data_IF_984384507496
#
_entry.id   IF_984384507496
#
_cell.length_a   1.000
_cell.length_b   1.000
_cell.length_c   1.000
_cell.angle_alpha   90.00
_cell.angle_beta   90.00
_cell.angle_gamma   90.00
#
_symmetry.space_group_name_H-M   'P 1'
#
loop_
_entity.id
_entity.type
_entity.pdbx_description
1 polymer ?
#
# COMPACT_ATOMS: atom_id res chain seq x y z
N UNK A 1 5.94 8.91 11.81
CA UNK A 1 7.31 8.94 12.19
C UNK A 1 7.31 10.19 13.64
N UNK A 2 6.67 11.70 13.85
CA UNK A 2 6.65 12.47 14.13
C UNK A 2 5.94 12.14 15.75
N UNK A 3 5.32 11.00 16.02
CA UNK A 3 4.13 10.62 16.87
C UNK A 3 5.15 9.73 17.45
N UNK A 4 7.04 9.41 17.28
CA UNK A 4 7.63 8.25 18.29
C UNK A 4 7.26 6.94 17.85
N UNK A 5 6.20 6.84 17.06
CA UNK A 5 5.90 5.28 17.01
C UNK A 5 7.35 4.90 15.85
N UNK A 6 8.23 3.43 16.12
CA UNK A 6 8.97 2.68 15.65
C UNK A 6 8.21 1.97 14.49
N UNK A 7 9.07 2.46 12.97
CA UNK A 7 8.68 1.66 12.25
C UNK A 7 9.69 0.82 12.24
N UNK A 8 9.12 -0.90 12.06
CA UNK A 8 9.66 -1.58 11.93
C UNK A 8 10.13 -2.37 10.41
N UNK A 9 9.04 -2.35 9.61
CA UNK A 9 8.53 -2.90 8.52
C UNK A 9 7.72 -1.95 7.67
N UNK A 10 8.17 -1.23 6.89
CA UNK A 10 7.31 -0.29 5.94
C UNK A 10 6.94 -1.00 4.61
N UNK A 11 6.29 -1.57 4.01
CA UNK A 11 5.60 -2.10 2.54
C UNK A 11 4.81 -0.86 2.10
N UNK A 12 5.60 -0.59 0.43
CA UNK A 12 4.83 0.94 0.04
C UNK A 12 4.86 0.35 -1.43
N UNK A 13 3.50 0.58 -2.00
CA UNK A 13 3.13 0.55 -3.88
C UNK A 13 3.16 1.70 -3.73
N UNK A 14 3.96 2.22 -4.75
CA UNK A 14 4.18 3.46 -5.70
C UNK A 14 4.59 3.36 -7.09
N UNK A 15 3.89 4.04 -8.34
CA UNK A 15 4.21 3.40 -9.38
C UNK A 15 5.38 5.00 -9.73
N UNK A 16 5.24 5.49 -9.50
CA UNK A 16 6.18 6.85 -9.65
C UNK A 16 7.00 6.73 -8.71
N UNK A 17 9.12 6.76 -9.65
CA UNK A 17 9.96 6.59 -9.42
C UNK A 17 10.30 7.72 -8.50
N UNK A 18 10.12 9.01 -8.82
CA UNK A 18 10.19 9.79 -8.09
C UNK A 18 9.72 9.95 -6.95
N UNK A 19 8.67 9.67 -6.37
CA UNK A 19 7.77 9.50 -5.05
C UNK A 19 8.60 8.63 -4.55
N UNK A 20 8.78 7.60 -5.00
CA UNK A 20 9.85 5.86 -4.17
C UNK A 20 11.41 6.74 -3.55
N UNK A 21 11.67 7.51 -4.71
CA UNK A 21 13.08 8.11 -4.29
C UNK A 21 12.63 9.30 -3.10
N UNK A 22 11.96 9.82 -3.42
CA UNK A 22 11.77 10.70 -2.09
C UNK A 22 11.67 10.34 -0.53
N UNK A 23 10.65 8.92 -0.61
CA UNK A 23 10.48 8.13 0.62
C UNK A 23 11.27 7.75 1.13
N UNK A 24 12.58 7.17 -0.13
CA UNK A 24 13.66 6.62 0.51
C UNK A 24 14.96 7.52 0.70
N UNK A 25 14.73 8.32 0.98
CA UNK A 25 15.59 9.65 0.93
C UNK A 25 14.83 10.09 2.53
N UNK A 26 13.89 10.34 2.50
CA UNK A 26 13.46 10.92 3.65
C UNK A 26 13.41 9.76 4.86
N UNK A 27 13.36 8.51 4.23
CA UNK A 27 13.94 7.16 5.15
C UNK A 27 14.87 7.02 5.62
N UNK A 28 16.04 7.54 4.98
CA UNK A 28 17.42 7.39 5.15
C UNK A 28 17.93 8.51 5.94
N UNK A 29 17.45 10.15 5.76
CA UNK A 29 17.56 11.35 6.49
C UNK A 29 16.69 11.34 8.02
N UNK A 30 15.97 10.63 8.18
CA UNK A 30 15.77 10.49 9.45
C UNK A 30 15.94 9.08 10.09
N UNK A 31 16.75 8.28 9.61
CA UNK A 31 17.78 7.53 10.38
C UNK A 31 17.03 6.01 10.77
N UNK A 32 15.71 5.98 10.11
CA UNK A 32 14.54 4.83 10.44
C UNK A 32 16.00 3.18 10.37
N UNK A 33 15.38 2.74 10.91
CA UNK A 33 16.38 1.46 11.64
C UNK A 33 15.29 0.26 10.87
N UNK A 34 14.55 0.45 11.09
CA UNK A 34 13.31 -1.02 10.11
C UNK A 34 13.90 -0.98 8.44
N UNK A 35 12.83 -1.83 8.28
CA UNK A 35 12.94 -1.87 6.75
C UNK A 35 11.89 -1.10 5.97
N UNK A 36 12.24 -0.94 4.95
CA UNK A 36 11.43 -0.22 3.89
C UNK A 36 11.62 -0.89 2.50
N UNK A 37 10.10 -1.43 1.92
CA UNK A 37 10.27 -2.46 0.78
C UNK A 37 9.31 -1.38 0.01
N UNK A 38 9.66 -1.49 -1.37
CA UNK A 38 8.83 -0.64 -2.48
C UNK A 38 8.67 -1.99 -3.68
N UNK A 39 7.47 -1.70 -3.83
CA UNK A 39 6.84 -2.26 -5.26
C UNK A 39 6.17 -1.11 -6.08
N UNK A 40 6.43 -1.29 -7.41
CA UNK A 40 5.67 -0.22 -8.35
C UNK A 40 4.86 -0.43 -9.13
N UNK A 41 4.50 -1.71 -8.89
CA UNK A 41 2.88 -2.12 -9.40
C UNK A 41 1.62 -2.61 -8.06
N UNK A 42 0.54 -2.53 -7.69
CA UNK A 42 -0.27 -3.18 -6.60
C UNK A 42 -0.61 -5.10 -7.37
N UNK A 43 -0.71 -4.46 -8.21
CA UNK A 43 -0.52 -6.21 -8.96
C UNK A 43 0.75 -7.16 -8.42
N UNK A 44 1.66 -6.47 -7.67
CA UNK A 44 2.97 -7.10 -7.25
C UNK A 44 2.49 -7.74 -6.28
N UNK A 45 1.54 -7.21 -5.55
CA UNK A 45 0.64 -7.97 -4.06
C UNK A 45 -0.46 -8.60 -4.15
N UNK A 46 0.10 -9.99 -5.18
CA UNK A 46 -0.73 -11.11 -4.94
C UNK A 46 -0.78 -11.61 -3.64
N UNK A 47 -1.64 -13.15 -3.49
CA UNK A 47 -1.88 -13.76 -2.57
C UNK A 47 0.04 -14.09 -1.81
N UNK A 48 0.48 -15.19 -2.72
CA UNK A 48 1.62 -15.44 -2.32
C UNK A 48 2.91 -14.48 -2.22
N UNK A 49 2.83 -13.54 -2.67
CA UNK A 49 3.76 -12.75 -2.29
C UNK A 49 3.16 -11.76 -0.86
N UNK A 50 2.25 -11.90 -0.35
CA UNK A 50 1.84 -11.27 0.67
C UNK A 50 2.20 -11.69 2.01
N UNK A 51 1.57 -13.68 1.13
CA UNK A 51 2.61 -14.41 2.50
C UNK A 51 3.65 -14.71 2.75
N UNK A 52 4.71 -14.57 1.46
CA UNK A 52 6.05 -14.43 1.68
C UNK A 52 6.24 -13.26 2.18
N UNK A 53 5.91 -11.64 2.23
CA UNK A 53 6.06 -11.29 3.50
C UNK A 53 5.77 -11.00 4.89
N UNK A 54 4.31 -11.98 5.01
CA UNK A 54 3.88 -11.93 6.43
C UNK A 54 5.19 -13.40 7.21
N UNK A 55 5.44 -13.89 6.61
CA UNK A 55 6.02 -14.94 7.00
C UNK A 55 8.12 -14.61 7.07
N UNK A 56 8.02 -13.33 6.46
CA UNK A 56 9.61 -13.07 6.52
C UNK A 56 9.83 -11.91 7.76
N UNK A 57 8.55 -11.03 7.84
CA UNK A 57 8.55 -9.86 8.56
C UNK A 57 7.39 -9.83 9.33
N UNK A 58 6.38 -10.87 9.98
CA UNK A 58 5.04 -10.57 10.48
C UNK A 58 4.44 -10.19 10.10
N UNK A 59 2.81 -9.82 10.57
CA UNK A 59 1.60 -9.16 9.95
C UNK A 59 1.35 -7.89 9.63
N UNK A 60 0.66 -7.39 9.28
CA UNK A 60 0.74 -5.82 9.22
C UNK A 60 -0.22 -5.49 10.43
N UNK A 61 0.10 -4.40 11.13
CA UNK A 61 -0.62 -4.12 12.46
C UNK A 61 -1.37 -2.71 11.75
N UNK A 62 -1.15 -2.49 10.41
CA UNK A 62 -1.76 -0.93 9.42
C UNK A 62 -1.38 -0.78 8.53
N UNK A 63 -2.94 -1.30 7.84
CA UNK A 63 -3.18 -1.07 6.19
C UNK A 63 -3.88 0.24 5.76
N UNK A 64 -3.01 1.13 5.60
CA UNK A 64 -3.38 2.64 4.70
C UNK A 64 -3.18 2.67 3.05
N UNK A 65 -3.91 3.44 2.50
CA UNK A 65 -4.16 3.81 0.69
C UNK A 65 -5.11 4.95 1.04
N UNK A 66 -4.73 5.02 -0.23
CA UNK A 66 -5.54 6.42 -0.93
C UNK A 66 -5.79 5.99 -2.51
N UNK A 67 -6.82 5.96 -2.63
CA UNK A 67 -7.01 5.53 -4.19
C UNK A 67 -7.18 6.85 -4.65
N UNK A 68 -6.12 7.87 -6.40
CA UNK A 68 -6.45 8.54 -6.87
C UNK A 68 -7.70 9.22 -6.94
N UNK A 69 -8.21 10.03 -6.80
CA UNK A 69 -9.68 10.72 -6.45
C UNK A 69 -10.04 11.58 -7.31
N UNK A 70 -9.51 11.53 -8.58
CA UNK A 70 -9.79 12.75 -10.44
C UNK A 70 -11.09 11.99 -10.75
N UNK A 71 -11.81 11.07 -10.66
CA UNK A 71 -13.19 10.63 -10.72
C UNK A 71 -14.22 10.78 -9.85
N UNK A 72 -13.74 10.81 -8.47
CA UNK A 72 -14.53 10.84 -7.39
C UNK A 72 -15.01 12.17 -7.15
N UNK A 73 -14.09 13.39 -6.76
CA UNK A 73 -14.15 15.03 -7.11
C UNK A 73 -15.34 15.07 -7.88
N UNK A 74 -16.42 16.04 -7.43
CA UNK A 74 -17.72 16.34 -8.39
C UNK A 74 -17.23 17.58 -9.68
N UNK A 75 -16.04 17.90 -9.33
CA UNK A 75 -15.50 18.73 -10.47
C UNK A 75 -15.76 18.68 -11.93
N UNK A 76 -14.94 17.23 -12.12
CA UNK A 76 -14.98 16.82 -13.67
C UNK A 76 -15.88 16.27 -14.47
N UNK A 77 -16.78 17.21 -14.84
CA UNK A 77 -17.96 17.56 -15.73
C UNK A 77 -17.63 16.76 -17.37
N UNK A 78 -16.66 16.33 -17.59
CA UNK A 78 -15.98 15.28 -18.55
C UNK A 78 -16.62 13.65 -19.10
N UNK A 79 -16.26 13.14 -18.04
CA UNK A 79 -16.47 11.97 -18.14
C UNK A 79 -16.85 11.40 -17.01
N UNK A 80 -17.95 10.71 -16.65
CA UNK A 80 -18.62 9.70 -15.40
C UNK A 80 -18.42 8.77 -16.05
N UNK A 81 -17.26 7.86 -15.35
CA UNK A 81 -17.32 6.58 -15.90
C UNK A 81 -17.74 6.08 -14.06
N UNK A 82 -18.24 6.48 -13.32
CA UNK A 82 -18.29 6.12 -11.83
C UNK A 82 -16.94 5.52 -11.17
N UNK A 83 -17.64 4.16 -10.52
CA UNK A 83 -16.43 3.02 -10.20
C UNK A 83 -16.25 2.00 -10.92
N UNK A 84 -16.47 2.15 -12.33
CA UNK A 84 -15.67 1.63 -13.24
C UNK A 84 -14.50 2.06 -14.00
N UNK A 85 -14.31 3.61 -13.99
CA UNK A 85 -13.43 4.46 -14.38
C UNK A 85 -11.98 3.10 -13.72
N UNK A 86 -11.25 3.62 -14.76
CA UNK A 86 -9.54 3.21 -14.58
C UNK A 86 -8.91 3.43 -13.07
N UNK A 87 -9.47 4.60 -12.93
CA UNK A 87 -8.99 4.92 -11.06
C UNK A 87 -9.75 4.30 -10.07
N UNK A 88 -10.71 4.33 -10.70
CA UNK A 88 -11.60 2.92 -9.48
C UNK A 88 -11.15 1.68 -9.51
N UNK A 89 -10.35 1.42 -10.41
CA UNK A 89 -9.67 0.06 -10.21
C UNK A 89 -8.63 0.33 -8.97
N UNK A 90 -8.21 1.02 -8.81
CA UNK A 90 -7.23 1.28 -7.28
C UNK A 90 -8.01 1.13 -5.98
N UNK A 91 -9.15 1.81 -5.60
CA UNK A 91 -10.24 0.94 -4.73
C UNK A 91 -10.06 -0.64 -4.83
N UNK A 92 -10.43 -1.21 -5.94
CA UNK A 92 -10.77 -2.48 -5.73
C UNK A 92 -9.45 -3.25 -5.03
N UNK A 93 -8.66 -2.89 -5.82
CA UNK A 93 -7.13 -3.39 -5.69
C UNK A 93 -6.76 -2.82 -4.19
N UNK A 94 -7.26 -1.91 -3.49
CA UNK A 94 -6.63 -1.94 -2.31
C UNK A 94 -7.89 -2.83 -1.03
N UNK A 95 -9.09 -3.24 -1.51
CA UNK A 95 -10.46 -3.64 -0.71
C UNK A 95 -9.70 -5.37 -0.74
N UNK A 96 -9.11 -5.69 -2.10
CA UNK A 96 -8.23 -7.19 -2.85
C UNK A 96 -7.17 -7.10 -1.26
N UNK A 97 -6.12 -6.26 -1.82
CA UNK A 97 -4.97 -6.56 -0.57
C UNK A 97 -5.43 -6.67 0.84
N UNK A 98 -6.06 -6.03 0.95
CA UNK A 98 -6.46 -5.45 2.68
C UNK A 98 -7.38 -7.03 2.95
N UNK A 99 -8.65 -7.70 2.27
CA UNK A 99 -8.88 -8.91 2.34
C UNK A 99 -7.82 -10.01 2.74
N UNK A 100 -6.59 -10.12 1.87
CA UNK A 100 -5.80 -11.05 1.58
C UNK A 100 -4.86 -10.99 2.86
N UNK A 101 -4.58 -9.44 3.26
CA UNK A 101 -3.72 -9.70 4.81
C UNK A 101 -4.57 -10.10 5.52
N UNK A 102 -5.92 -9.63 5.79
CA UNK A 102 -7.04 -10.58 6.83
C UNK A 102 -6.58 -11.77 7.38
N UNK A 103 -7.23 -12.29 5.48
CA UNK A 103 -7.35 -13.57 5.30
C UNK A 103 -6.18 -14.63 5.84
N UNK A 104 -4.68 -14.12 5.67
CA UNK A 104 -3.45 -14.97 6.00
C UNK A 104 -3.13 -14.29 7.02
N UNK A 105 -3.48 -13.61 7.74
CA UNK A 105 -3.14 -13.47 9.70
C UNK A 105 -3.96 -14.23 10.42
N UNK A 106 -5.48 -14.30 9.86
CA UNK A 106 -6.33 -15.54 10.49
C UNK A 106 -5.68 -16.46 10.45
N UNK A 107 -5.43 -17.33 9.15
CA UNK A 107 -5.04 -18.59 9.09
C UNK A 107 -3.28 -18.57 10.31
N UNK A 108 -2.61 -17.79 10.56
CA UNK A 108 -1.48 -17.64 11.22
C UNK A 108 -1.34 -17.36 12.67
N UNK A 109 -2.93 -16.99 12.98
CA UNK A 109 -3.17 -17.34 14.56
C UNK A 109 -3.95 -18.63 15.24
N UNK A 110 -3.41 -19.98 14.26
CA UNK A 110 -3.80 -21.07 14.79
C UNK A 110 -2.80 -21.60 14.79
#
# INVERSE_FOLDING_TARGET
YRLGIPLNTVVSVEKSEVNRDIVRSWWEQTNQKGNLIHFNDVQQLNGDRLEQLIESFGGFDLVIGGSPCNNLAGSNRVSRDGLEGKESSLFYDYVRILDLVKSIMSRHRH
#
